data_IF_684703411814
#
_entry.id   IF_684703411814
#
_cell.length_a   1.000
_cell.length_b   1.000
_cell.length_c   1.000
_cell.angle_alpha   90.00
_cell.angle_beta   90.00
_cell.angle_gamma   90.00
#
_symmetry.space_group_name_H-M   'P 1'
#
loop_
_entity.id
_entity.type
_entity.pdbx_description
1 polymer ?
#
# COMPACT_ATOMS: atom_id res chain seq x y z
N UNK A 1 3.56 -2.03 -9.50
CA UNK A 1 3.07 -2.72 -8.19
C UNK A 1 1.90 -3.85 -8.99
N UNK A 2 1.23 -3.37 -9.61
CA UNK A 2 -0.23 -4.48 -9.88
C UNK A 2 0.41 -5.81 -10.84
N UNK A 3 1.18 -6.16 -11.43
CA UNK A 3 2.50 -7.02 -11.39
C UNK A 3 2.23 -8.19 -10.84
N UNK A 4 3.24 -7.32 -9.55
CA UNK A 4 3.92 -8.07 -8.79
C UNK A 4 2.33 -8.72 -7.53
N UNK A 5 1.34 -8.01 -7.53
CA UNK A 5 0.53 -8.04 -6.96
C UNK A 5 -0.63 -9.27 -7.14
N UNK A 6 -0.59 -9.25 -8.52
CA UNK A 6 -1.24 -9.94 -9.67
C UNK A 6 -0.50 -11.54 -9.65
N UNK A 7 0.81 -11.51 -9.71
CA UNK A 7 1.54 -12.92 -9.71
C UNK A 7 1.52 -13.32 -8.11
N UNK A 8 1.20 -13.07 -7.00
CA UNK A 8 1.24 -13.38 -5.83
C UNK A 8 -0.20 -14.37 -5.73
N UNK A 9 -1.78 -13.29 -6.61
CA UNK A 9 -2.29 -14.37 -6.95
C UNK A 9 -2.93 -15.60 -7.41
N UNK A 10 -2.02 -15.99 -8.01
CA UNK A 10 -1.36 -17.09 -8.88
C UNK A 10 -2.82 -17.54 -9.86
N UNK A 11 -3.60 -19.00 -9.33
CA UNK A 11 -4.20 -19.46 -10.02
C UNK A 11 -5.54 -19.10 -9.62
N UNK A 12 -6.00 -18.15 -8.71
CA UNK A 12 -7.06 -17.79 -8.10
C UNK A 12 -8.32 -17.02 -9.60
N UNK A 13 -9.46 -17.55 -9.62
CA UNK A 13 -10.30 -17.25 -10.78
C UNK A 13 -10.83 -16.08 -10.27
N UNK A 14 -10.91 -15.86 -8.74
CA UNK A 14 -11.88 -14.97 -7.99
C UNK A 14 -11.28 -14.38 -6.79
N UNK A 15 -11.29 -13.19 -6.58
CA UNK A 15 -10.48 -12.30 -5.43
C UNK A 15 -11.38 -11.35 -4.86
N UNK A 16 -11.78 -11.36 -3.16
CA UNK A 16 -11.83 -10.20 -2.88
C UNK A 16 -10.84 -8.58 -2.55
N UNK A 17 -11.14 -7.85 -3.26
CA UNK A 17 -10.35 -6.51 -3.04
C UNK A 17 -10.53 -5.57 -1.38
N UNK A 18 -10.09 -6.05 -0.58
CA UNK A 18 -10.25 -5.18 0.79
C UNK A 18 -9.78 -3.98 1.08
N UNK A 19 -10.70 -2.79 1.77
CA UNK A 19 -9.99 -1.45 0.84
C UNK A 19 -9.66 -1.40 -0.34
N UNK A 20 -10.59 -1.36 -0.89
CA UNK A 20 -10.44 -1.31 -2.98
C UNK A 20 -10.41 0.50 -2.81
N UNK A 21 -10.53 1.28 -2.59
CA UNK A 21 -10.35 2.69 -3.03
C UNK A 21 -11.11 2.87 -4.02
N UNK A 22 -10.24 3.27 -4.87
CA UNK A 22 -10.30 3.72 -6.08
C UNK A 22 -10.22 2.65 -7.03
N UNK A 23 -9.18 1.06 -7.03
CA UNK A 23 -9.29 0.32 -7.48
C UNK A 23 -7.80 0.44 -8.45
N UNK A 24 -7.01 0.88 -7.98
CA UNK A 24 -5.96 0.78 -8.58
C UNK A 24 -4.78 -0.25 -8.61
N UNK A 25 -5.32 -1.25 -7.96
CA UNK A 25 -4.23 -2.56 -7.87
C UNK A 25 -5.32 -3.66 -8.26
N UNK A 26 -6.43 -3.49 -8.61
CA UNK A 26 -7.47 -4.73 -9.27
C UNK A 26 -6.80 -5.29 -10.80
N UNK A 27 -6.69 -6.84 -10.23
CA UNK A 27 -6.41 -7.52 -11.62
C UNK A 27 -7.92 -7.19 -12.85
N UNK A 28 -7.36 -7.59 -13.97
CA UNK A 28 -8.47 -7.12 -14.78
C UNK A 28 -8.62 -8.71 -15.73
N UNK A 29 -8.31 -9.74 -15.12
CA UNK A 29 -7.99 -10.78 -15.83
C UNK A 29 -8.19 -12.08 -14.47
N UNK A 30 -9.68 -11.42 -13.74
CA UNK A 30 -9.75 -12.36 -12.37
C UNK A 30 -11.32 -11.53 -12.21
N UNK A 31 -12.12 -12.26 -11.63
CA UNK A 31 -13.40 -11.75 -11.26
C UNK A 31 -13.02 -11.04 -9.63
N UNK A 32 -13.26 -10.11 -9.58
CA UNK A 32 -13.02 -9.01 -8.76
C UNK A 32 -14.24 -8.32 -7.87
N UNK A 33 -14.22 -8.98 -6.79
CA UNK A 33 -15.32 -8.24 -5.85
C UNK A 33 -14.37 -7.42 -4.75
N UNK A 34 -14.82 -5.46 -5.01
CA UNK A 34 -14.27 -4.75 -4.25
C UNK A 34 -15.16 -4.63 -3.38
N UNK A 35 -14.19 -4.62 -1.67
CA UNK A 35 -15.17 -4.05 -0.56
C UNK A 35 -14.39 -2.66 -0.29
N UNK A 36 -14.79 -2.05 0.46
CA UNK A 36 -14.78 -0.59 0.61
C UNK A 36 -15.45 0.22 2.03
N UNK A 37 -14.90 0.64 2.87
CA UNK A 37 -15.89 1.40 3.67
C UNK A 37 -16.06 2.69 3.44
N UNK A 38 -15.49 3.57 2.39
CA UNK A 38 -15.43 4.95 2.37
C UNK A 38 -16.33 5.27 1.02
N UNK A 39 -17.46 5.67 1.24
CA UNK A 39 -18.41 6.06 0.10
C UNK A 39 -18.20 6.92 -0.55
N UNK A 40 -16.94 7.95 0.21
CA UNK A 40 -16.62 9.43 -1.17
C UNK A 40 -15.30 8.30 -2.10
N UNK A 41 -14.52 6.98 -1.53
CA UNK A 41 -13.86 6.14 -2.61
C UNK A 41 -14.43 5.54 -3.33
N UNK A 42 -15.70 5.05 -3.40
CA UNK A 42 -16.49 4.27 -3.93
C UNK A 42 -16.91 5.59 -5.25
N UNK A 43 -17.35 6.33 -5.04
CA UNK A 43 -18.01 7.57 -5.73
C UNK A 43 -16.84 7.71 -6.91
N UNK A 44 -15.49 7.68 -6.43
CA UNK A 44 -14.61 8.35 -6.88
C UNK A 44 -13.76 7.08 -7.78
N UNK A 45 -14.49 5.87 -8.04
CA UNK A 45 -13.90 4.71 -8.97
C UNK A 45 -14.37 5.12 -10.33
N UNK A 46 -13.83 4.17 -11.03
CA UNK A 46 -14.02 4.51 -12.36
C UNK A 46 -14.92 3.81 -13.09
N UNK A 47 -16.39 4.01 -13.55
CA UNK A 47 -17.42 3.24 -14.17
C UNK A 47 -17.11 2.22 -15.10
N UNK A 48 -15.74 1.30 -15.55
CA UNK A 48 -15.27 0.57 -16.32
C UNK A 48 -14.92 -0.41 -15.08
N UNK A 49 -14.64 -0.34 -14.03
CA UNK A 49 -14.41 -1.52 -12.80
C UNK A 49 -15.25 -1.90 -12.20
N UNK A 50 -15.53 -2.97 -11.71
CA UNK A 50 -16.52 -3.23 -10.56
C UNK A 50 -17.42 -2.53 -9.66
N UNK A 51 -18.43 -2.66 -9.53
CA UNK A 51 -18.86 -1.67 -8.27
C UNK A 51 -18.51 -2.13 -6.98
N UNK A 52 -18.20 -1.04 -6.23
CA UNK A 52 -17.29 -1.62 -4.52
C UNK A 52 -18.83 -1.95 -3.64
N UNK A 53 -18.78 -2.97 -3.44
CA UNK A 53 -19.64 -2.90 -1.60
C UNK A 53 -19.06 -2.26 -0.81
N UNK A 54 -20.03 -1.74 -0.10
CA UNK A 54 -19.85 -0.60 1.02
C UNK A 54 -19.77 -2.10 2.45
N UNK A 55 -18.23 -1.88 3.10
CA UNK A 55 -18.05 -2.89 3.88
C UNK A 55 -16.93 -2.45 4.48
N UNK A 56 -16.48 -3.08 5.46
CA UNK A 56 -15.31 -2.94 6.01
C UNK A 56 -14.11 -4.37 6.54
N UNK A 57 -13.14 -4.70 6.82
CA UNK A 57 -12.12 -5.87 6.57
C UNK A 57 -12.80 -6.48 7.69
N UNK A 58 -13.14 -5.87 8.94
CA UNK A 58 -13.76 -6.55 9.99
C UNK A 58 -15.21 -7.36 9.92
N UNK A 59 -15.80 -6.84 8.54
CA UNK A 59 -17.09 -7.23 8.59
C UNK A 59 -17.46 -7.22 7.20
N UNK A 60 -16.85 -8.34 6.08
CA UNK A 60 -17.26 -8.66 4.69
C UNK A 60 -18.51 -8.92 4.36
N UNK A 61 -19.41 -8.43 3.32
CA UNK A 61 -20.80 -8.58 2.90
C UNK A 61 -20.50 -9.58 1.69
N UNK A 62 -19.77 -11.00 2.22
CA UNK A 62 -19.64 -11.97 1.04
C UNK A 62 -20.28 -13.36 1.84
N UNK A 63 -20.48 -13.97 1.29
CA UNK A 63 -20.33 -15.87 1.74
C UNK A 63 -19.18 -16.23 2.23
N UNK A 64 -19.39 -17.26 3.16
CA UNK A 64 -17.88 -18.00 3.65
C UNK A 64 -17.87 -18.81 2.58
N UNK A 65 -16.21 -19.29 1.94
CA UNK A 65 -15.74 -19.91 1.30
C UNK A 65 -16.13 -19.01 -0.49
N UNK A 66 -16.35 -17.84 -0.70
CA UNK A 66 -17.55 -16.84 -1.84
C UNK A 66 -16.44 -16.97 -2.33
N UNK A 67 -14.93 -17.07 -2.40
CA UNK A 67 -13.78 -16.28 -3.31
C UNK A 67 -12.69 -17.10 -3.60
N UNK A 68 -11.44 -17.17 -4.45
CA UNK A 68 -10.22 -18.33 -3.82
C UNK A 68 -9.60 -17.55 -3.32
N UNK A 69 -9.20 -16.29 -3.43
CA UNK A 69 -8.40 -15.29 -2.78
C UNK A 69 -8.83 -13.91 -1.86
N UNK A 70 -8.08 -13.57 -0.93
CA UNK A 70 -8.42 -12.60 -0.68
C UNK A 70 -6.74 -11.21 -1.57
N UNK A 71 -7.14 -9.95 -1.38
CA UNK A 71 -6.49 -9.10 -1.46
C UNK A 71 -6.54 -7.65 -0.65
N UNK A 72 -5.26 -7.50 0.02
CA UNK A 72 -5.31 -5.76 0.67
C UNK A 72 -4.47 -5.18 0.02
N UNK A 73 -4.36 -4.25 -0.84
CA UNK A 73 -2.78 -3.38 -1.46
C UNK A 73 -2.97 -1.76 -0.59
N UNK A 74 -2.10 -1.67 0.69
CA UNK A 74 -1.87 -0.70 1.19
C UNK A 74 -3.24 -0.28 2.26
N UNK A 75 -4.09 -0.77 2.44
CA UNK A 75 -5.02 -0.98 3.23
C UNK A 75 -4.79 -1.55 4.78
N UNK A 76 -4.54 -2.65 4.91
CA UNK A 76 -4.60 -2.65 6.41
C UNK A 76 -3.71 -2.60 7.49
N UNK A 77 -3.31 -1.71 7.09
CA UNK A 77 -2.78 -0.54 7.76
C UNK A 77 -4.22 0.82 8.68
N UNK A 78 -4.87 0.60 7.81
CA UNK A 78 -6.52 1.21 8.51
C UNK A 78 -7.57 0.87 9.00
N UNK A 79 -7.48 -0.63 9.26
CA UNK A 79 -8.04 -2.14 9.71
C UNK A 79 -8.39 -1.32 11.41
N UNK A 80 -9.08 -1.63 11.79
CA UNK A 80 -9.50 -1.57 13.18
C UNK A 80 -9.16 -2.29 14.02
N UNK A 81 -9.48 -3.60 14.06
CA UNK A 81 -9.27 -4.82 14.27
C UNK A 81 -8.93 -5.59 13.45
N UNK A 82 -7.35 -6.32 13.40
CA UNK A 82 -6.92 -7.07 12.53
C UNK A 82 -7.24 -8.41 12.67
N UNK A 83 -7.37 -8.70 14.04
CA UNK A 83 -7.83 -10.59 14.07
C UNK A 83 -8.88 -10.33 13.46
N UNK A 84 -10.36 -9.47 13.49
CA UNK A 84 -11.42 -9.98 13.15
C UNK A 84 -11.29 -10.09 11.57
N UNK A 85 -10.79 -8.61 11.01
CA UNK A 85 -10.45 -8.73 9.78
C UNK A 85 -10.12 -10.24 9.03
N UNK A 86 -8.86 -10.89 9.82
CA UNK A 86 -8.22 -12.22 9.45
C UNK A 86 -9.03 -13.39 9.92
N UNK A 87 -10.04 -13.55 10.41
CA UNK A 87 -11.01 -13.61 10.99
C UNK A 87 -11.91 -14.09 9.14
N UNK A 88 -12.00 -12.96 8.78
CA UNK A 88 -13.21 -12.66 8.02
C UNK A 88 -12.64 -13.06 6.92
N UNK A 89 -11.21 -12.77 6.70
CA UNK A 89 -10.52 -13.29 5.47
C UNK A 89 -10.44 -14.77 5.42
N UNK A 90 -10.11 -15.76 6.34
CA UNK A 90 -10.29 -16.67 6.50
C UNK A 90 -11.87 -17.47 6.27
N UNK A 91 -12.87 -16.47 6.17
CA UNK A 91 -14.20 -17.05 6.30
C UNK A 91 -14.55 -17.07 5.06
N UNK A 92 -14.61 -15.69 4.44
CA UNK A 92 -14.59 -15.44 3.02
C UNK A 92 -13.55 -16.24 1.53
N UNK A 93 -12.24 -16.24 2.01
CA UNK A 93 -11.45 -16.98 0.82
C UNK A 93 -11.49 -18.23 1.21
N UNK A 94 -10.80 -18.98 0.03
CA UNK A 94 -10.48 -20.52 0.05
C UNK A 94 -9.47 -20.74 0.10
N UNK A 95 -8.28 -20.16 -0.62
CA UNK A 95 -6.98 -20.33 -0.75
C UNK A 95 -6.08 -19.53 -0.07
N UNK A 96 -6.09 -18.86 -0.38
CA UNK A 96 -4.66 -17.59 0.16
C UNK A 96 -4.96 -16.34 0.01
N UNK A 97 -4.20 -15.24 0.75
CA UNK A 97 -4.51 -13.72 1.04
C UNK A 97 -2.90 -13.25 1.10
N UNK A 98 -3.00 -12.17 0.12
CA UNK A 98 -1.76 -11.49 -0.93
C UNK A 98 -2.23 -9.91 -0.53
N UNK A 99 -1.29 -9.84 0.43
CA UNK A 99 -1.08 -7.99 1.08
C UNK A 99 0.00 -7.30 -0.07
N UNK A 100 0.04 -5.98 -0.26
CA UNK A 100 0.68 -5.34 -0.59
C UNK A 100 0.82 -4.17 0.69
N UNK A 101 2.21 -4.39 1.48
CA UNK A 101 2.13 -3.34 2.89
C UNK A 101 3.73 -2.80 2.88
N UNK A 102 3.81 -2.07 3.35
CA UNK A 102 4.96 -1.44 4.01
C UNK A 102 5.25 -2.08 5.55
N UNK A 103 6.41 -2.35 5.43
CA UNK A 103 7.50 -3.33 6.71
C UNK A 103 7.49 -2.48 7.58
N UNK A 104 6.63 -2.45 8.85
CA UNK A 104 7.36 -1.08 9.85
C UNK A 104 8.40 -1.20 10.61
N UNK A 105 9.62 -1.73 10.36
CA UNK A 105 10.97 -1.73 10.64
C UNK A 105 11.70 -0.87 9.78
N UNK A 106 11.11 -0.91 8.30
CA UNK A 106 11.63 -0.52 7.39
C UNK A 106 12.16 1.36 7.17
N UNK A 107 12.63 1.57 6.94
CA UNK A 107 12.58 2.72 6.08
C UNK A 107 12.53 3.38 4.86
N UNK A 108 11.67 4.44 4.94
CA UNK A 108 11.30 4.86 3.05
C UNK A 108 12.70 5.67 2.47
N UNK A 109 13.52 5.27 3.15
CA UNK A 109 14.63 5.78 2.55
C UNK A 109 15.09 7.58 3.12
N UNK A 110 15.78 8.39 1.81
CA UNK A 110 16.02 9.83 1.78
C UNK A 110 14.60 10.26 2.72
N UNK A 111 13.48 9.88 2.87
CA UNK A 111 12.44 10.58 2.73
C UNK A 111 12.28 10.83 3.96
N UNK A 112 12.87 9.72 5.07
CA UNK A 112 12.73 10.01 6.63
C UNK A 112 13.82 10.84 6.96
N UNK A 113 14.80 11.50 6.33
CA UNK A 113 15.55 12.63 6.31
C UNK A 113 15.04 14.19 6.18
N UNK A 114 13.96 14.07 5.52
CA UNK A 114 13.42 15.53 5.26
C UNK A 114 12.44 15.05 6.47
N UNK A 115 11.12 14.34 6.27
CA UNK A 115 10.07 14.26 7.09
C UNK A 115 9.95 12.81 7.99
N UNK A 116 10.44 13.20 9.18
CA UNK A 116 10.33 12.03 10.24
C UNK A 116 9.64 12.07 11.23
N UNK A 117 8.96 10.79 11.06
CA UNK A 117 7.69 10.28 11.22
C UNK A 117 6.81 9.74 10.31
N UNK A 118 7.61 9.71 9.16
CA UNK A 118 6.52 9.32 8.35
C UNK A 118 5.97 8.16 8.52
N UNK A 119 6.89 7.08 8.73
CA UNK A 119 6.24 5.65 8.74
C UNK A 119 5.32 5.41 9.80
N UNK A 120 5.43 6.73 10.74
CA UNK A 120 4.17 6.31 12.06
C UNK A 120 4.49 5.68 13.08
N UNK A 121 4.56 5.31 14.06
CA UNK A 121 4.09 4.47 14.91
C UNK A 121 3.33 3.31 15.11
N UNK A 122 3.66 2.04 14.91
CA UNK A 122 2.11 1.16 14.80
C UNK A 122 1.20 1.10 13.90
N UNK A 123 1.42 2.35 12.62
CA UNK A 123 0.65 2.63 11.45
C UNK A 123 0.53 0.90 10.35
N UNK A 124 1.75 0.28 10.82
CA UNK A 124 1.49 -1.15 9.23
C UNK A 124 1.35 -2.04 10.12
N UNK A 125 0.80 -3.12 10.18
CA UNK A 125 0.90 -5.00 10.72
C UNK A 125 2.78 -4.71 10.93
N UNK A 126 3.21 -5.48 11.94
CA UNK A 126 4.19 -6.48 11.67
C UNK A 126 4.23 -7.80 10.90
N UNK A 127 4.60 -7.81 10.15
CA UNK A 127 4.43 -9.12 9.17
C UNK A 127 4.34 -9.74 9.34
N UNK A 128 4.71 -10.31 10.77
CA UNK A 128 4.70 -11.92 11.59
C UNK A 128 3.10 -11.84 12.00
N UNK A 129 2.22 -10.62 12.16
CA UNK A 129 0.77 -10.95 12.57
C UNK A 129 0.26 -11.91 11.51
N UNK A 130 0.94 -11.45 10.02
CA UNK A 130 -0.05 -11.83 8.88
C UNK A 130 0.27 -13.89 9.04
N UNK A 131 0.81 -14.13 10.00
CA UNK A 131 1.64 -15.72 10.17
C UNK A 131 0.04 -16.16 10.85
N UNK A 132 -1.07 -15.17 11.55
CA UNK A 132 -2.77 -15.67 11.87
C UNK A 132 -3.01 -16.41 10.99
N UNK A 133 -3.41 -15.98 9.55
CA UNK A 133 -3.86 -16.25 8.54
C UNK A 133 -3.20 -17.97 7.83
N UNK A 134 -2.20 -18.31 8.41
CA UNK A 134 -1.09 -19.43 7.90
C UNK A 134 -0.31 -19.48 7.74
N UNK A 135 0.44 -20.27 6.88
CA UNK A 135 1.97 -20.28 6.50
C UNK A 135 1.85 -18.60 5.29
N UNK A 136 3.01 -18.12 5.75
CA UNK A 136 3.43 -16.97 5.07
C UNK A 136 4.51 -16.97 4.03
N UNK A 137 4.62 -16.09 3.46
CA UNK A 137 5.97 -15.80 2.84
C UNK A 137 5.82 -14.28 2.31
N UNK A 138 7.12 -14.00 2.44
CA UNK A 138 7.22 -12.32 2.11
C UNK A 138 8.40 -11.82 1.46
N UNK A 139 8.27 -11.57 0.59
CA UNK A 139 9.35 -11.09 -0.55
C UNK A 139 8.78 -9.35 -0.60
N UNK A 140 10.44 -8.72 -0.67
CA UNK A 140 10.42 -7.30 -0.82
C UNK A 140 9.94 -7.07 -2.23
N UNK A 141 9.16 -5.55 -2.39
CA UNK A 141 8.90 -5.15 -3.49
C UNK A 141 9.49 -3.80 -3.99
N UNK A 142 10.88 -4.17 -4.10
CA UNK A 142 11.33 -2.63 -4.59
C UNK A 142 10.19 -1.75 -5.97
N UNK A 143 10.91 -0.30 -5.82
CA UNK A 143 9.82 0.34 -6.34
C UNK A 143 10.86 0.92 -7.19
N UNK A 144 10.30 0.84 -8.85
CA UNK A 144 10.86 1.38 -10.02
C UNK A 144 11.14 2.73 -10.02
N UNK A 145 12.31 2.94 -10.48
CA UNK A 145 12.38 4.77 -10.11
C UNK A 145 11.69 5.51 -11.52
N UNK A 146 10.44 4.93 -12.41
CA UNK A 146 9.49 5.59 -13.08
C UNK A 146 8.54 5.20 -12.45
N UNK A 147 8.29 4.83 -11.16
CA UNK A 147 6.74 4.25 -10.76
C UNK A 147 6.00 5.55 -10.52
N UNK A 148 4.68 5.33 -11.00
CA UNK A 148 3.70 6.94 -11.19
C UNK A 148 2.34 6.47 -10.22
N UNK A 149 2.64 5.23 -9.61
CA UNK A 149 1.65 4.93 -8.50
C UNK A 149 1.70 5.81 -7.24
N UNK A 150 0.68 6.25 -6.56
CA UNK A 150 0.50 6.88 -5.22
C UNK A 150 0.36 6.98 -4.06
N UNK A 151 1.61 5.90 -3.98
CA UNK A 151 1.99 5.56 -2.47
C UNK A 151 3.07 6.64 -1.67
N UNK A 152 3.63 6.43 -0.94
CA UNK A 152 4.51 7.51 -0.29
C UNK A 152 5.77 7.32 -0.31
N UNK A 153 6.90 6.47 -0.72
CA UNK A 153 8.04 6.04 -1.70
C UNK A 153 7.62 6.05 -3.48
N UNK A 154 7.07 6.25 -3.88
CA UNK A 154 6.70 5.97 -5.79
C UNK A 154 7.44 7.12 -5.96
N UNK A 155 7.89 7.91 -5.31
CA UNK A 155 8.60 9.15 -5.97
C UNK A 155 10.11 9.17 -5.76
N UNK A 156 10.67 8.48 -5.03
CA UNK A 156 11.73 8.29 -4.13
C UNK A 156 13.06 8.90 -5.13
N UNK A 157 12.96 8.80 -6.38
CA UNK A 157 14.00 9.63 -7.62
C UNK A 157 13.90 10.54 -8.25
N UNK A 158 12.22 10.99 -7.93
CA UNK A 158 11.64 12.65 -8.50
C UNK A 158 11.30 13.30 -6.98
N UNK A 159 12.31 13.54 -6.50
CA UNK A 159 12.05 14.25 -4.95
C UNK A 159 11.34 16.02 -5.24
N UNK A 160 11.15 16.26 -6.52
CA UNK A 160 11.10 17.33 -6.69
C UNK A 160 8.95 17.20 -6.81
N UNK A 161 8.64 16.08 -6.61
CA UNK A 161 7.37 15.51 -6.79
C UNK A 161 6.55 15.80 -5.53
N UNK A 162 7.55 15.90 -4.20
CA UNK A 162 6.88 15.92 -3.14
C UNK A 162 7.03 17.62 -2.28
N UNK A 163 7.06 18.47 -3.01
CA UNK A 163 7.24 19.92 -2.90
C UNK A 163 5.50 19.84 -3.82
N UNK A 164 5.08 19.36 -4.50
CA UNK A 164 3.56 19.20 -5.01
C UNK A 164 2.57 18.80 -3.16
N UNK A 165 1.65 19.73 -3.48
CA UNK A 165 0.45 19.35 -2.56
C UNK A 165 -0.29 18.52 -2.57
N UNK A 166 -1.00 18.64 -3.76
CA UNK A 166 -1.42 17.77 -4.41
C UNK A 166 -0.86 16.21 -4.28
N UNK A 167 0.31 15.90 -4.88
CA UNK A 167 1.18 14.93 -4.74
C UNK A 167 1.09 14.20 -3.05
N UNK A 168 1.02 14.76 -2.31
CA UNK A 168 1.35 14.61 -0.61
C UNK A 168 -0.23 14.55 0.17
N UNK A 169 -1.19 15.10 -0.65
CA UNK A 169 -2.66 14.73 -0.36
C UNK A 169 -3.05 13.51 -0.52
N UNK A 170 -2.72 13.09 -1.42
CA UNK A 170 -2.75 11.37 -2.09
C UNK A 170 -2.00 10.34 -1.54
N UNK A 171 -1.32 11.05 -0.20
CA UNK A 171 -0.06 9.72 0.27
C UNK A 171 -0.62 10.13 1.77
N UNK A 172 -1.66 8.66 2.41
CA UNK A 172 -1.95 8.45 3.64
C UNK A 172 -1.22 8.64 4.76
N UNK A 173 0.12 8.28 4.65
CA UNK A 173 1.03 8.76 5.44
C UNK A 173 1.45 10.44 5.65
N UNK A 174 1.48 11.40 4.64
CA UNK A 174 1.37 12.96 5.02
C UNK A 174 -0.12 13.43 5.36
N UNK A 175 -0.85 12.91 5.05
CA UNK A 175 -2.09 13.30 5.99
C UNK A 175 -2.26 13.06 7.11
N UNK A 176 -0.97 12.35 7.83
CA UNK A 176 -1.10 11.87 9.42
C UNK A 176 0.79 12.63 9.73
N UNK A 177 1.25 13.29 8.82
CA UNK A 177 1.77 13.66 9.66
C UNK A 177 2.02 15.00 10.13
N UNK A 178 2.46 15.37 11.23
CA UNK A 178 2.28 16.37 11.86
C UNK A 178 3.02 17.83 11.08
N UNK A 179 1.25 18.76 10.91
CA UNK A 179 1.39 20.00 9.92
C UNK A 179 2.67 20.94 9.70
N UNK A 180 3.28 21.07 10.48
CA UNK A 180 4.84 21.63 11.16
C UNK A 180 5.63 20.78 10.51
N UNK A 181 6.08 19.71 10.18
CA UNK A 181 6.75 18.59 10.22
C UNK A 181 7.31 18.63 8.54
N UNK A 182 5.66 17.96 8.20
CA UNK A 182 5.89 18.33 6.38
C UNK A 182 5.92 19.83 6.16
N UNK A 183 5.82 20.95 6.55
CA UNK A 183 6.10 21.92 5.88
C UNK A 183 7.64 22.34 6.32
N UNK A 184 8.40 22.18 7.52
CA UNK A 184 9.73 22.12 7.53
C UNK A 184 10.61 20.80 6.41
N UNK A 185 10.05 20.10 6.54
CA UNK A 185 10.91 19.07 5.65
C UNK A 185 10.46 19.54 3.94
N UNK A 186 9.40 20.04 3.87
CA UNK A 186 9.05 20.58 2.03
C UNK A 186 10.36 21.79 1.95
N UNK A 187 10.17 22.83 3.14
CA UNK A 187 11.25 23.97 2.60
C UNK A 187 12.42 23.46 3.01
N UNK A 188 12.59 22.51 3.75
CA UNK A 188 14.39 21.90 3.62
C UNK A 188 14.42 21.34 2.05
N UNK A 189 13.68 20.41 1.87
CA UNK A 189 13.84 19.80 0.31
C UNK A 189 13.67 20.71 -0.40
N UNK A 190 12.86 21.39 -0.62
CA UNK A 190 12.95 22.63 -1.92
C UNK A 190 14.67 23.28 -1.98
N UNK A 191 15.06 23.85 -0.38
CA UNK A 191 16.65 24.49 -0.63
C UNK A 191 17.64 23.80 -1.02
N UNK A 192 17.51 22.44 -0.57
CA UNK A 192 18.87 21.14 -1.22
C UNK A 192 18.55 20.55 -2.50
N UNK A 193 17.12 21.05 -2.91
CA UNK A 193 16.99 20.57 -4.57
C UNK A 193 17.67 21.94 -5.35
N UNK A 194 17.53 23.20 -4.98
CA UNK A 194 17.47 24.73 -5.61
C UNK A 194 19.32 24.47 -5.50
N UNK A 195 19.99 23.99 -4.50
CA UNK A 195 21.51 24.56 -4.05
C UNK A 195 22.05 22.84 -4.49
N UNK A 196 21.23 21.99 -4.72
CA UNK A 196 21.76 20.80 -5.77
C UNK A 196 22.63 19.87 -4.48
N UNK A 197 22.33 20.04 -3.33
CA UNK A 197 22.58 19.38 -1.90
C UNK A 197 22.10 18.07 -1.70
N UNK A 198 21.02 17.85 -1.84
CA UNK A 198 20.17 16.39 -2.41
C UNK A 198 20.82 15.53 -3.44
N UNK A 199 21.09 16.56 -4.42
CA UNK A 199 21.88 15.59 -5.87
C UNK A 199 22.75 14.89 -5.30
N UNK A 200 23.77 15.83 -4.73
CA UNK A 200 25.13 15.21 -4.19
C UNK A 200 25.18 13.88 -2.89
N UNK A 201 24.16 14.20 -2.22
CA UNK A 201 23.94 13.30 -0.87
C UNK A 201 23.46 11.77 -1.35
N UNK A 202 22.26 12.27 -1.96
CA UNK A 202 21.85 11.17 -2.58
C UNK A 202 22.23 10.75 -4.12
N UNK A 203 23.62 10.70 -4.64
CA UNK A 203 24.22 10.41 -5.78
C UNK A 203 24.00 9.18 -6.50
N UNK A 204 24.43 8.14 -5.73
CA UNK A 204 24.03 6.84 -5.87
C UNK A 204 22.61 5.92 -6.00
N UNK A 205 21.73 6.85 -5.13
CA UNK A 205 20.22 6.42 -5.75
C UNK A 205 20.05 6.89 -7.60
N UNK A 206 20.58 7.75 -8.19
CA UNK A 206 19.72 8.27 -9.29
C UNK A 206 20.88 7.06 -10.05
N UNK A 207 21.38 6.19 -10.05
CA UNK A 207 22.07 5.27 -10.76
C UNK A 207 21.35 4.10 -10.48
N UNK A 208 20.49 3.82 -10.01
CA UNK A 208 19.95 2.42 -9.19
C UNK A 208 18.40 2.45 -9.97
N UNK A 209 18.13 1.59 -10.91
CA UNK A 209 16.50 1.50 -11.55
C UNK A 209 15.69 1.29 -10.67
N UNK A 210 15.39 0.39 -9.47
CA UNK A 210 14.85 0.34 -8.63
C UNK A 210 15.03 0.11 -6.96
N UNK A 211 14.49 0.68 -6.45
CA UNK A 211 14.75 0.80 -4.71
C UNK A 211 14.32 0.09 -3.37
N UNK A 212 14.71 -0.49 -2.92
CA UNK A 212 13.94 -1.00 -1.73
C UNK A 212 13.61 -0.66 -0.58
N UNK A 213 12.45 0.50 -0.61
CA UNK A 213 11.76 1.23 0.60
C UNK A 213 10.86 0.91 1.46
N UNK A 214 11.19 -0.61 1.49
CA UNK A 214 10.17 -0.96 2.74
C UNK A 214 9.08 -1.92 2.25
N UNK A 215 8.83 -1.55 0.93
CA UNK A 215 7.42 -2.24 0.52
C UNK A 215 7.67 -4.00 0.30
N UNK A 216 6.58 -4.81 0.88
CA UNK A 216 6.57 -6.10 1.13
C UNK A 216 5.11 -6.40 0.41
N UNK A 217 4.93 -8.01 -0.77
CA UNK A 217 4.56 -8.47 -0.98
C UNK A 217 4.63 -9.77 0.31
N UNK A 218 3.66 -10.07 1.01
CA UNK A 218 2.72 -11.16 1.93
C UNK A 218 1.92 -12.16 1.34
N UNK A 219 2.30 -13.36 1.11
CA UNK A 219 1.08 -14.07 0.32
C UNK A 219 0.93 -14.97 1.95
N UNK A 220 0.01 -15.32 2.20
CA UNK A 220 -0.62 -16.81 3.32
C UNK A 220 -1.43 -17.53 2.89
N UNK A 221 -0.99 -18.47 2.83
CA UNK A 221 -1.71 -19.58 2.76
C UNK A 221 -2.69 -19.87 3.75
N UNK A 222 -4.00 -20.18 3.20
CA UNK A 222 -4.98 -20.30 4.49
C UNK A 222 -5.24 -21.63 4.36
N UNK A 223 -5.45 -21.75 5.72
CA UNK A 223 -5.64 -23.24 6.37
C UNK A 223 -6.96 -23.43 7.15
#
# INVERSE_FOLDING_TARGET
MARVIRAGLRDAASVVNIGAGSGSYEPTDLTVVPVEPSETMIRQRSGSLPPALLGTAEHLPLPAKSVDAALAALSAHHWRDRSAAFAEIRRVARERAVFFTHDPEASFGWLDDYFPGLAGENRYPALTEFAALGRIRVAPVPVPSDCTDGFTAAYWRRPDAYLDEAVRENMSTFALLDERVAANGVARLAGDLADRSWHRRYAALLAVPELDVGYRLVVAELS
#
